data_IF_176660232883
#
_entry.id   IF_176660232883
#
_cell.length_a   1.000
_cell.length_b   1.000
_cell.length_c   1.000
_cell.angle_alpha   90.00
_cell.angle_beta   90.00
_cell.angle_gamma   90.00
#
_symmetry.space_group_name_H-M   'P 1'
#
loop_
_entity.id
_entity.type
_entity.pdbx_description
1 polymer ?
#
# COMPACT_ATOMS: atom_id res chain seq x y z
N UNK A 1 -8.48 -20.40 1.96
CA UNK A 1 -7.05 -20.17 1.79
C UNK A 1 -6.35 -19.35 2.23
N UNK A 2 -5.73 -18.23 2.92
CA UNK A 2 -5.13 -17.56 3.41
C UNK A 2 -3.79 -16.84 2.76
N UNK A 3 -3.92 -15.68 2.10
CA UNK A 3 -2.70 -15.22 1.08
C UNK A 3 -1.95 -14.42 2.43
N UNK A 4 -0.60 -14.67 2.20
CA UNK A 4 0.53 -14.20 2.94
C UNK A 4 1.45 -13.53 2.17
N UNK A 5 1.62 -12.04 2.60
CA UNK A 5 2.38 -11.30 1.90
C UNK A 5 3.76 -10.43 2.28
N UNK A 6 5.20 -11.42 1.86
CA UNK A 6 6.43 -10.58 2.49
C UNK A 6 6.41 -9.12 2.47
N UNK A 7 6.63 -8.80 3.96
CA UNK A 7 6.29 -6.87 4.06
C UNK A 7 7.80 -6.80 3.06
N UNK A 8 8.93 -8.09 3.30
CA UNK A 8 10.19 -6.70 2.49
C UNK A 8 9.92 -7.09 1.09
N UNK A 9 9.67 -8.08 0.49
CA UNK A 9 10.24 -8.35 -1.16
C UNK A 9 8.72 -8.52 -2.05
N UNK A 10 7.87 -8.59 -1.14
CA UNK A 10 6.30 -8.91 -1.52
C UNK A 10 5.50 -10.09 -1.97
N UNK A 11 6.68 -11.59 -1.84
CA UNK A 11 6.38 -12.62 -2.61
C UNK A 11 4.87 -13.21 -1.59
N UNK A 12 4.23 -13.29 -2.50
CA UNK A 12 3.06 -14.15 -1.76
C UNK A 12 2.79 -15.44 -1.39
N UNK A 13 2.75 -15.78 -0.30
CA UNK A 13 2.09 -17.41 -0.21
C UNK A 13 0.48 -17.53 -0.02
N UNK A 14 -0.16 -18.78 -0.63
CA UNK A 14 -1.22 -19.31 -0.58
C UNK A 14 -1.32 -20.25 0.75
N UNK A 15 -1.77 -20.26 1.88
CA UNK A 15 -1.91 -21.51 2.16
C UNK A 15 -2.98 -21.26 4.27
N UNK A 16 -2.75 -21.88 5.25
CA UNK A 16 -3.30 -21.88 6.35
C UNK A 16 -2.61 -20.64 6.81
N UNK A 17 -0.94 -20.99 7.12
CA UNK A 17 0.14 -20.07 7.84
C UNK A 17 0.98 -19.51 7.17
N UNK A 18 1.48 -18.29 7.35
CA UNK A 18 2.84 -18.16 6.85
C UNK A 18 4.16 -19.15 6.85
N UNK A 19 5.03 -19.26 5.90
CA UNK A 19 6.03 -19.88 5.50
C UNK A 19 7.12 -19.93 6.83
N UNK A 20 8.00 -20.35 7.22
CA UNK A 20 9.03 -20.03 8.47
C UNK A 20 9.97 -19.23 8.14
N UNK A 21 10.18 -19.39 6.95
CA UNK A 21 11.53 -18.37 5.79
C UNK A 21 10.85 -17.95 4.66
N UNK A 22 10.64 -16.89 3.83
CA UNK A 22 10.61 -16.37 3.09
C UNK A 22 11.30 -16.81 1.77
N UNK A 23 11.03 -17.92 0.61
CA UNK A 23 11.31 -18.39 -0.23
C UNK A 23 12.21 -17.59 -1.09
N UNK A 24 12.10 -16.44 -1.31
CA UNK A 24 12.55 -15.54 -2.54
C UNK A 24 13.62 -14.31 -1.58
N UNK A 25 13.51 -14.18 0.02
CA UNK A 25 14.46 -12.98 0.60
C UNK A 25 15.05 -14.10 1.68
N UNK A 26 14.53 -15.10 2.26
CA UNK A 26 15.45 -15.53 3.36
C UNK A 26 14.45 -14.92 4.68
N UNK A 27 14.21 -14.12 4.93
CA UNK A 27 13.58 -13.46 6.07
C UNK A 27 12.33 -14.39 6.78
N UNK A 28 12.14 -14.22 8.49
CA UNK A 28 11.42 -14.90 8.75
C UNK A 28 10.27 -14.85 8.64
N UNK A 29 8.98 -16.03 8.78
CA UNK A 29 7.78 -15.56 9.32
C UNK A 29 6.96 -14.15 9.44
N UNK A 30 7.20 -14.05 10.67
CA UNK A 30 7.15 -12.41 10.81
C UNK A 30 7.12 -11.62 10.47
N UNK A 31 7.96 -11.53 9.42
CA UNK A 31 7.69 -10.43 8.05
C UNK A 31 6.36 -10.33 7.26
N UNK A 32 5.68 -11.66 7.29
CA UNK A 32 4.54 -11.78 6.35
C UNK A 32 3.63 -11.03 7.24
N UNK A 33 2.27 -10.61 6.49
CA UNK A 33 1.17 -10.45 6.53
C UNK A 33 0.19 -10.99 6.25
N UNK A 34 -0.80 -11.24 6.85
CA UNK A 34 -2.43 -11.50 6.04
C UNK A 34 -3.06 -10.73 5.26
N UNK A 35 -3.35 -11.26 4.28
CA UNK A 35 -3.72 -10.15 3.31
C UNK A 35 -4.94 -10.06 3.43
N UNK A 36 -5.97 -9.76 3.77
CA UNK A 36 -7.24 -9.38 4.14
C UNK A 36 -7.98 -9.04 2.80
N UNK A 37 -8.94 -10.21 2.74
CA UNK A 37 -9.83 -9.93 1.17
C UNK A 37 -11.04 -9.05 0.97
N UNK A 38 -10.69 -8.21 2.27
CA UNK A 38 -11.92 -7.26 2.56
C UNK A 38 -10.96 -5.76 2.35
N UNK A 39 -11.41 -5.18 0.91
CA UNK A 39 -10.88 -3.96 -0.13
C UNK A 39 -9.88 -4.29 -0.80
N UNK A 40 -10.04 -3.74 -1.90
CA UNK A 40 -8.49 -4.02 -2.89
C UNK A 40 -7.96 -2.55 -2.21
N UNK A 41 -6.67 -3.18 -1.67
CA UNK A 41 -5.89 -2.55 -1.57
C UNK A 41 -4.84 -2.14 -2.39
N UNK A 42 -4.79 -1.24 -3.23
CA UNK A 42 -4.00 -1.01 -4.29
C UNK A 42 -2.52 -0.92 -4.27
N UNK A 43 -1.60 -1.40 -4.48
CA UNK A 43 -0.30 -1.10 -4.29
C UNK A 43 0.47 0.31 -4.19
N UNK A 44 0.07 0.99 -4.99
CA UNK A 44 0.26 2.33 -4.58
C UNK A 44 -1.44 3.58 -4.34
N UNK A 45 -1.87 3.91 -3.01
CA UNK A 45 -2.83 4.07 -2.91
C UNK A 45 -2.73 6.07 -3.44
N UNK A 46 -3.17 6.22 -4.25
CA UNK A 46 -3.37 7.82 -4.32
C UNK A 46 -4.43 8.50 -3.04
N UNK A 47 -3.76 9.16 -2.18
CA UNK A 47 -4.81 9.95 -1.67
C UNK A 47 -5.24 11.00 -2.00
N UNK A 48 -6.27 11.31 -2.35
CA UNK A 48 -7.13 12.32 -2.76
C UNK A 48 -7.19 13.30 -1.81
N UNK A 49 -6.85 14.46 -1.66
CA UNK A 49 -7.78 16.02 -0.76
C UNK A 49 -6.30 15.81 0.30
N UNK A 50 -5.23 15.03 0.12
CA UNK A 50 -3.80 15.49 1.16
C UNK A 50 -3.52 16.69 1.54
N UNK A 51 -3.48 17.64 0.44
CA UNK A 51 -3.71 18.84 0.61
C UNK A 51 -4.31 19.89 1.28
N UNK A 52 -5.51 19.41 1.89
CA UNK A 52 -6.74 20.04 2.84
C UNK A 52 -5.83 20.40 3.86
N UNK A 53 -6.38 21.85 4.36
CA UNK A 53 -5.65 22.47 5.10
C UNK A 53 -4.77 23.31 4.93
N UNK A 54 -3.61 23.43 3.29
CA UNK A 54 -2.58 24.05 3.02
C UNK A 54 -3.26 25.31 3.60
N UNK A 55 -1.88 26.20 2.97
CA UNK A 55 -2.13 28.16 3.23
C UNK A 55 -3.00 28.13 2.18
N UNK A 56 -3.58 29.07 2.01
CA UNK A 56 -4.30 29.41 1.03
C UNK A 56 -3.75 29.86 -0.17
N UNK A 57 -2.46 30.32 -0.43
CA UNK A 57 -1.68 30.64 -1.42
C UNK A 57 -1.10 29.18 -2.53
N UNK A 58 -1.04 28.21 -1.47
CA UNK A 58 -0.31 27.11 -2.27
C UNK A 58 -1.91 26.61 -2.70
N UNK A 59 -3.13 26.72 -1.81
CA UNK A 59 -4.68 26.03 -2.22
C UNK A 59 -4.83 26.57 -3.69
N UNK A 60 -4.70 27.70 -3.73
CA UNK A 60 -4.67 28.73 -5.34
C UNK A 60 -4.00 28.07 -5.91
N UNK A 61 -2.89 27.84 -6.02
CA UNK A 61 -1.67 27.32 -7.02
C UNK A 61 -2.12 26.37 -7.67
N UNK A 62 -2.55 25.18 -6.43
CA UNK A 62 -3.37 24.07 -7.26
C UNK A 62 -4.55 24.14 -7.75
N UNK A 63 -5.07 24.98 -7.68
CA UNK A 63 -6.25 24.96 -8.15
C UNK A 63 -6.28 25.82 -9.64
N UNK A 64 -5.22 26.59 -9.92
CA UNK A 64 -5.24 27.19 -11.02
C UNK A 64 -4.37 26.55 -12.07
N UNK A 65 -4.06 25.56 -11.58
CA UNK A 65 -2.94 23.99 -12.70
C UNK A 65 -4.80 23.77 -13.31
N UNK A 66 -5.93 23.60 -12.71
CA UNK A 66 -7.04 22.87 -13.60
C UNK A 66 -7.85 24.31 -14.55
N UNK A 67 -8.20 25.49 -13.78
CA UNK A 67 -8.76 27.03 -14.13
C UNK A 67 -8.16 26.75 -15.70
N UNK A 68 -7.15 26.38 -16.54
CA UNK A 68 -6.32 26.69 -17.53
C UNK A 68 -6.66 26.50 -18.86
N UNK A 69 -7.65 25.15 -18.91
CA UNK A 69 -8.33 24.74 -19.85
C UNK A 69 -9.97 25.82 -20.65
#
# INVERSE_FOLDING_TARGET
MKKWVCTVCGYVYEGENAPEKCPQCGVPASKFKEQASEGMAWACEHEVGVAQGSPEDIMMDLRANFEGE
#
